data_IF_013235461207
#
_entry.id   IF_013235461207
#
_cell.length_a   1.000
_cell.length_b   1.000
_cell.length_c   1.000
_cell.angle_alpha   90.00
_cell.angle_beta   90.00
_cell.angle_gamma   90.00
#
_symmetry.space_group_name_H-M   'P 1'
#
loop_
_entity.id
_entity.type
_entity.pdbx_description
1 polymer ?
#
# COMPACT_ATOMS: atom_id res chain seq x y z
N UNK A 1 23.59 -80.30 -17.28
CA UNK A 1 22.34 -81.24 -16.90
C UNK A 1 21.41 -80.60 -16.29
N UNK A 2 20.57 -80.34 -17.67
CA UNK A 2 18.85 -80.78 -17.40
C UNK A 2 18.34 -80.74 -16.53
N UNK A 3 17.29 -79.54 -16.16
CA UNK A 3 15.84 -79.74 -16.32
C UNK A 3 15.03 -78.36 -16.62
N UNK A 4 14.23 -78.30 -17.49
CA UNK A 4 13.00 -77.39 -18.02
C UNK A 4 11.73 -77.36 -16.62
N UNK A 5 10.89 -76.30 -17.54
CA UNK A 5 9.57 -75.87 -17.58
C UNK A 5 9.00 -75.38 -16.10
N UNK A 6 8.43 -74.41 -16.17
CA UNK A 6 6.81 -74.50 -15.23
C UNK A 6 6.05 -72.88 -15.69
N UNK A 7 6.37 -72.13 -16.60
CA UNK A 7 5.58 -71.31 -17.40
C UNK A 7 3.83 -71.31 -16.21
N UNK A 8 3.11 -69.87 -15.75
CA UNK A 8 2.05 -69.38 -16.01
C UNK A 8 1.31 -67.98 -15.89
N UNK A 9 0.63 -67.18 -16.44
CA UNK A 9 0.49 -65.93 -16.92
C UNK A 9 -0.26 -65.30 -15.59
N UNK A 10 -0.31 -64.37 -15.66
CA UNK A 10 -1.61 -63.22 -15.40
C UNK A 10 -2.13 -63.09 -14.08
N UNK A 11 -2.04 -61.80 -13.96
CA UNK A 11 -2.86 -60.54 -13.57
C UNK A 11 -2.41 -59.53 -13.04
N UNK A 12 -2.94 -58.72 -13.86
CA UNK A 12 -2.94 -56.89 -13.64
C UNK A 12 -3.94 -56.62 -12.20
N UNK A 13 -2.98 -56.63 -11.27
CA UNK A 13 -3.57 -55.95 -10.01
C UNK A 13 -3.99 -54.92 -10.23
N UNK A 14 -5.22 -54.09 -10.22
CA UNK A 14 -6.00 -52.76 -10.47
C UNK A 14 -5.46 -52.11 -9.01
N UNK A 15 -5.17 -51.16 -8.65
CA UNK A 15 -5.05 -50.81 -7.45
C UNK A 15 -6.45 -49.86 -7.46
N UNK A 16 -6.76 -50.75 -5.88
CA UNK A 16 -8.17 -49.69 -5.65
C UNK A 16 -7.79 -48.63 -5.25
N UNK A 17 -8.57 -47.43 -5.63
CA UNK A 17 -8.45 -46.34 -5.08
C UNK A 17 -9.74 -46.16 -3.25
N UNK A 18 -9.69 -47.00 -3.20
CA UNK A 18 -10.60 -47.76 -1.97
C UNK A 18 -9.28 -47.11 -1.13
N UNK A 19 -8.22 -47.57 -1.20
CA UNK A 19 -6.73 -47.95 -0.18
C UNK A 19 -6.30 -46.41 -0.03
N UNK A 20 -6.39 -45.31 -0.72
CA UNK A 20 -5.97 -44.05 -0.81
C UNK A 20 -7.24 -43.42 0.20
N UNK A 21 -8.37 -43.70 -0.06
CA UNK A 21 -9.40 -43.05 0.46
C UNK A 21 -9.50 -43.45 2.11
N UNK A 22 -9.17 -44.94 2.12
CA UNK A 22 -8.76 -45.17 3.96
C UNK A 22 -8.18 -44.41 4.73
N UNK A 23 -6.67 -43.88 3.85
CA UNK A 23 -5.96 -43.23 4.53
C UNK A 23 -6.06 -41.48 5.15
N UNK A 24 -7.10 -40.93 3.92
CA UNK A 24 -8.01 -39.60 4.22
C UNK A 24 -8.42 -39.61 5.05
N UNK A 25 -8.79 -40.27 5.57
CA UNK A 25 -9.86 -40.58 7.13
C UNK A 25 -9.28 -40.83 8.42
N UNK A 26 -7.73 -40.48 8.34
CA UNK A 26 -7.16 -40.43 9.73
C UNK A 26 -6.71 -38.76 9.73
N UNK A 27 -7.94 -38.38 11.14
CA UNK A 27 -7.68 -37.32 12.19
C UNK A 27 -8.15 -36.05 11.18
N UNK A 28 -9.83 -35.75 11.30
CA UNK A 28 -10.64 -34.53 12.15
C UNK A 28 -9.37 -33.69 12.74
N UNK A 29 -8.84 -32.66 12.36
CA UNK A 29 -7.78 -31.77 13.40
C UNK A 29 -8.80 -31.38 14.32
N UNK A 30 -8.42 -32.07 15.43
CA UNK A 30 -8.61 -31.71 17.44
C UNK A 30 -9.39 -30.37 17.27
N UNK A 31 -10.56 -29.97 17.46
CA UNK A 31 -11.16 -28.78 18.15
C UNK A 31 -9.77 -27.76 18.21
N UNK A 32 -9.79 -26.58 17.80
CA UNK A 32 -8.57 -25.80 18.00
C UNK A 32 -8.66 -25.38 19.50
N UNK A 33 -7.97 -25.81 20.88
CA UNK A 33 -8.68 -25.32 21.96
C UNK A 33 -7.19 -24.11 22.21
N UNK A 34 -8.25 -22.87 22.29
CA UNK A 34 -7.26 -21.22 22.57
C UNK A 34 -8.02 -20.62 23.25
N UNK A 35 -8.01 -19.93 24.92
CA UNK A 35 -6.46 -19.90 24.86
C UNK A 35 -5.51 -21.22 25.32
N UNK A 36 -4.29 -21.84 25.26
CA UNK A 36 -3.61 -23.14 25.80
C UNK A 36 -4.11 -23.08 27.02
N UNK A 37 -4.01 -24.49 27.45
CA UNK A 37 -3.75 -24.69 29.04
C UNK A 37 -2.34 -24.27 29.53
N UNK A 38 -2.40 -23.10 30.89
CA UNK A 38 -1.26 -22.71 31.22
C UNK A 38 -0.11 -23.41 31.82
N UNK A 39 1.20 -23.18 31.63
CA UNK A 39 2.44 -24.04 32.43
C UNK A 39 2.28 -23.87 33.66
N UNK A 40 2.52 -25.02 34.98
CA UNK A 40 2.31 -24.62 36.21
C UNK A 40 3.29 -23.44 36.41
N UNK A 41 3.22 -23.25 38.25
CA UNK A 41 3.63 -21.94 38.83
C UNK A 41 5.23 -22.17 38.43
N UNK A 42 5.95 -23.25 38.84
CA UNK A 42 6.71 -23.63 38.92
C UNK A 42 7.73 -23.63 37.61
N UNK A 43 7.00 -22.87 36.66
CA UNK A 43 8.16 -23.13 35.02
C UNK A 43 7.95 -21.22 35.10
N UNK A 44 9.11 -21.04 35.36
CA UNK A 44 9.17 -19.48 35.20
C UNK A 44 9.83 -19.06 33.91
N UNK A 45 9.40 -19.95 32.47
CA UNK A 45 9.73 -19.14 31.41
C UNK A 45 8.44 -19.86 30.64
N UNK A 46 8.29 -20.92 30.56
CA UNK A 46 6.76 -21.21 29.71
C UNK A 46 5.73 -20.27 30.74
N UNK A 47 4.61 -19.95 29.79
CA UNK A 47 3.08 -19.48 29.95
C UNK A 47 2.46 -20.64 29.67
N UNK A 48 2.46 -21.29 28.80
CA UNK A 48 1.59 -22.35 28.22
C UNK A 48 2.64 -23.43 28.49
N UNK A 49 1.47 -24.62 28.65
CA UNK A 49 2.05 -25.90 28.22
C UNK A 49 2.30 -25.99 26.59
N UNK A 50 2.98 -26.82 26.73
CA UNK A 50 3.68 -27.28 25.37
C UNK A 50 2.66 -27.68 24.25
N UNK A 51 2.76 -26.56 23.04
CA UNK A 51 1.53 -26.32 21.69
C UNK A 51 1.73 -27.19 20.92
N UNK A 52 0.21 -27.47 20.29
CA UNK A 52 0.26 -28.15 18.75
C UNK A 52 0.64 -27.44 17.79
N UNK A 53 0.63 -27.95 16.72
CA UNK A 53 1.14 -27.07 15.65
C UNK A 53 -0.32 -26.37 15.46
N UNK A 54 -1.69 -26.33 15.32
CA UNK A 54 -2.95 -25.45 15.47
C UNK A 54 -2.25 -24.61 16.20
N UNK A 55 -1.56 -24.77 17.20
CA UNK A 55 -1.73 -23.75 18.20
C UNK A 55 -1.04 -23.07 18.17
N UNK A 56 0.39 -23.46 17.27
CA UNK A 56 1.42 -22.35 17.18
C UNK A 56 0.92 -21.33 15.79
N UNK A 57 0.66 -22.26 14.76
CA UNK A 57 0.22 -21.64 13.60
C UNK A 57 -1.08 -20.20 14.37
N UNK A 58 -1.85 -20.60 15.22
CA UNK A 58 -2.65 -19.63 16.08
C UNK A 58 -1.87 -18.66 17.13
N UNK A 59 -0.89 -19.13 17.45
CA UNK A 59 -0.07 -17.96 17.99
C UNK A 59 0.69 -17.19 17.40
N UNK A 60 1.04 -17.33 16.27
CA UNK A 60 1.44 -16.75 14.95
C UNK A 60 0.85 -15.81 14.44
N UNK A 61 -0.12 -16.25 13.63
CA UNK A 61 -1.46 -15.43 13.72
C UNK A 61 -2.14 -14.14 14.35
N UNK A 62 -1.86 -14.36 16.31
CA UNK A 62 -1.69 -13.25 16.82
C UNK A 62 -0.21 -12.75 17.24
N UNK A 63 0.32 -13.14 16.24
CA UNK A 63 1.34 -12.13 16.69
C UNK A 63 1.88 -12.52 18.07
N UNK A 64 1.75 -13.77 18.51
CA UNK A 64 2.60 -14.30 19.91
C UNK A 64 3.81 -14.89 19.78
N UNK A 65 4.68 -14.29 19.95
CA UNK A 65 6.03 -14.92 20.39
C UNK A 65 5.97 -16.40 20.32
N UNK A 66 7.15 -17.57 20.10
CA UNK A 66 6.71 -18.65 20.82
C UNK A 66 8.42 -19.10 21.07
N UNK A 67 8.89 -19.46 21.53
CA UNK A 67 10.19 -20.20 22.10
C UNK A 67 10.30 -21.55 21.00
N UNK A 68 11.12 -22.06 19.95
CA UNK A 68 11.06 -22.77 19.21
C UNK A 68 11.54 -23.60 19.61
N UNK A 69 11.97 -24.26 20.95
CA UNK A 69 12.84 -25.03 21.10
C UNK A 69 12.03 -26.02 22.26
N UNK A 70 11.33 -25.05 22.65
CA UNK A 70 10.12 -25.51 24.12
C UNK A 70 8.58 -25.84 23.36
N UNK A 71 8.52 -25.21 22.31
CA UNK A 71 7.16 -24.74 21.72
C UNK A 71 6.07 -24.32 22.14
N UNK A 72 6.03 -23.07 23.33
CA UNK A 72 5.36 -22.82 24.61
C UNK A 72 5.31 -21.12 23.92
N UNK A 73 4.23 -20.54 24.26
CA UNK A 73 4.40 -18.83 24.25
C UNK A 73 5.13 -18.78 25.78
N UNK A 74 5.95 -17.98 25.60
CA UNK A 74 7.20 -16.97 26.78
C UNK A 74 6.43 -16.33 27.82
N UNK A 75 6.87 -16.80 29.19
CA UNK A 75 6.31 -15.24 30.12
C UNK A 75 6.25 -13.90 29.90
N UNK A 76 7.69 -13.74 28.58
CA UNK A 76 7.73 -12.28 28.61
C UNK A 76 7.57 -12.30 27.07
N UNK A 77 6.75 -13.12 25.99
CA UNK A 77 6.05 -13.29 24.86
C UNK A 77 4.48 -12.66 25.42
N UNK A 78 4.06 -13.36 26.38
CA UNK A 78 2.53 -13.38 26.51
C UNK A 78 2.63 -11.75 27.18
N UNK A 79 3.13 -11.44 28.60
CA UNK A 79 3.78 -10.28 28.59
C UNK A 79 3.53 -8.96 27.75
N UNK A 80 4.33 -8.91 26.44
CA UNK A 80 4.61 -8.09 25.73
C UNK A 80 3.31 -7.99 24.66
N UNK A 81 2.63 -9.22 24.72
CA UNK A 81 1.39 -9.46 23.40
C UNK A 81 0.26 -8.80 24.36
N UNK A 82 0.02 -8.66 26.15
CA UNK A 82 -0.95 -7.81 26.75
C UNK A 82 -1.07 -6.54 26.70
N UNK A 83 0.42 -6.24 26.82
CA UNK A 83 1.34 -4.57 26.81
C UNK A 83 0.80 -4.02 25.86
N UNK A 84 0.71 -5.03 24.56
CA UNK A 84 0.29 -4.54 23.27
C UNK A 84 -0.73 -4.11 22.64
N UNK A 85 -1.94 -5.20 23.52
CA UNK A 85 -2.95 -5.20 23.22
C UNK A 85 -3.40 -3.85 24.14
N UNK A 86 -3.07 -3.17 25.35
CA UNK A 86 -3.54 -2.39 26.11
C UNK A 86 -3.32 -1.32 25.16
N UNK A 87 -2.10 -0.88 24.67
CA UNK A 87 -1.26 -0.33 24.13
C UNK A 87 -2.52 0.44 22.64
N UNK A 88 -2.82 -0.87 22.22
CA UNK A 88 -3.63 -0.55 20.90
C UNK A 88 -5.22 -0.44 21.34
N UNK A 89 -5.60 -1.21 22.29
CA UNK A 89 -6.65 -0.34 22.77
C UNK A 89 -7.33 0.98 23.40
N UNK A 90 -6.09 1.15 24.08
CA UNK A 90 -5.55 2.80 24.51
C UNK A 90 -5.88 4.04 23.17
N UNK A 91 -4.44 3.69 22.29
CA UNK A 91 -4.63 3.99 20.92
C UNK A 91 -5.81 4.11 19.76
N UNK A 92 -6.93 3.16 20.00
CA UNK A 92 -8.14 3.17 19.47
C UNK A 92 -9.08 3.80 20.31
N UNK A 93 -9.29 3.82 21.60
CA UNK A 93 -10.36 4.89 22.23
C UNK A 93 -9.74 6.34 22.06
N UNK A 94 -8.48 6.72 21.96
CA UNK A 94 -7.94 7.81 21.76
C UNK A 94 -8.33 8.44 20.16
N UNK A 95 -7.82 7.52 19.37
CA UNK A 95 -8.36 8.04 17.82
C UNK A 95 -9.89 7.78 17.66
N UNK A 96 -10.69 7.06 18.30
CA UNK A 96 -11.78 8.00 18.66
C UNK A 96 -12.66 8.73 19.51
N UNK A 97 -11.71 8.83 20.06
CA UNK A 97 -11.85 10.45 20.63
C UNK A 97 -11.85 11.58 20.06
N UNK A 98 -10.45 11.61 19.32
CA UNK A 98 -10.05 12.44 18.79
C UNK A 98 -11.10 12.50 16.83
N UNK A 99 -11.52 11.46 16.75
CA UNK A 99 -12.56 10.88 15.42
C UNK A 99 -13.82 11.77 16.05
N UNK A 100 -14.26 11.72 17.08
CA UNK A 100 -15.30 11.68 17.59
C UNK A 100 -15.59 13.51 17.30
N UNK A 101 -13.97 14.35 17.78
CA UNK A 101 -14.06 15.99 17.94
C UNK A 101 -13.86 16.13 16.58
N UNK A 102 -13.10 15.09 15.26
CA UNK A 102 -13.32 15.33 14.24
C UNK A 102 -14.77 14.93 13.31
N UNK A 103 -15.52 14.39 13.51
CA UNK A 103 -16.72 14.51 13.05
C UNK A 103 -17.82 15.61 13.67
N UNK A 104 -17.75 15.90 14.61
CA UNK A 104 -18.38 17.65 15.44
C UNK A 104 -17.78 18.51 14.09
N UNK A 105 -16.26 18.68 14.03
CA UNK A 105 -16.06 19.75 13.00
C UNK A 105 -16.50 19.34 11.88
N UNK A 106 -16.41 18.22 11.21
CA UNK A 106 -16.96 17.97 10.02
C UNK A 106 -18.36 18.19 10.08
N UNK A 107 -19.04 18.49 10.94
CA UNK A 107 -20.50 18.45 10.71
C UNK A 107 -21.14 19.90 10.57
N UNK A 108 -20.27 20.62 11.41
CA UNK A 108 -20.32 21.99 11.13
C UNK A 108 -19.53 22.58 9.69
N UNK A 109 -18.81 21.90 9.23
CA UNK A 109 -18.18 21.99 7.72
C UNK A 109 -19.54 22.26 6.63
N UNK A 110 -19.72 20.84 7.28
CA UNK A 110 -20.65 20.38 5.98
C UNK A 110 -22.12 20.97 6.16
N UNK A 111 -22.51 21.31 7.16
CA UNK A 111 -23.72 22.59 7.14
C UNK A 111 -23.03 24.06 6.84
N UNK A 112 -21.77 23.95 7.10
CA UNK A 112 -21.46 25.51 5.89
C UNK A 112 -21.26 25.32 4.62
N UNK A 113 -20.66 24.19 4.24
CA UNK A 113 -20.82 23.99 2.86
C UNK A 113 -21.93 23.96 2.37
N UNK A 114 -22.88 23.22 2.99
CA UNK A 114 -24.44 23.05 2.39
C UNK A 114 -25.32 24.73 2.50
N UNK A 115 -24.82 25.54 3.05
CA UNK A 115 -25.53 26.96 3.64
C UNK A 115 -24.89 27.93 2.42
N UNK A 116 -23.95 27.16 1.72
CA UNK A 116 -23.18 27.91 0.11
C UNK A 116 -22.23 28.83 0.76
N UNK A 117 -22.06 29.18 2.53
CA UNK A 117 -20.66 30.00 3.11
C UNK A 117 -19.56 29.63 2.68
N UNK A 118 -19.13 28.27 2.33
CA UNK A 118 -17.90 27.60 2.36
C UNK A 118 -17.58 27.25 1.02
N UNK A 119 -17.21 27.85 -0.45
CA UNK A 119 -16.36 26.60 -1.56
C UNK A 119 -15.57 25.70 -1.25
N UNK A 120 -15.87 24.40 -1.18
CA UNK A 120 -15.39 23.31 -0.89
C UNK A 120 -13.90 23.71 -1.39
N UNK A 121 -12.71 23.31 -0.29
CA UNK A 121 -11.52 24.34 -0.29
C UNK A 121 -11.07 22.83 -0.93
N UNK A 122 -9.74 23.14 -2.15
CA UNK A 122 -9.03 21.39 -2.29
C UNK A 122 -7.64 21.71 -1.41
N UNK A 123 -6.97 20.34 -1.13
CA UNK A 123 -5.79 20.43 0.13
C UNK A 123 -4.95 21.40 -0.16
N UNK A 124 -4.80 21.62 -1.44
CA UNK A 124 -3.29 22.53 -1.74
C UNK A 124 -4.01 24.50 -1.35
N UNK A 125 -5.05 24.54 -1.69
CA UNK A 125 -6.27 25.63 -1.02
C UNK A 125 -5.69 25.53 0.44
N UNK A 126 -6.14 24.63 1.57
CA UNK A 126 -6.34 24.63 3.08
C UNK A 126 -5.03 24.43 3.51
N UNK A 127 -3.95 23.92 2.65
CA UNK A 127 -2.51 24.19 3.24
C UNK A 127 -1.92 25.12 3.21
N UNK A 128 -2.59 26.63 1.98
CA UNK A 128 -2.15 28.03 2.09
C UNK A 128 -2.16 28.78 3.43
N UNK A 129 -0.63 29.24 3.27
CA UNK A 129 -0.41 30.12 4.31
C UNK A 129 -0.26 29.32 5.75
N UNK A 130 -0.11 28.49 5.76
CA UNK A 130 0.33 27.37 6.61
C UNK A 130 1.64 26.79 6.54
N UNK A 131 2.20 26.68 7.43
CA UNK A 131 3.68 26.43 7.72
C UNK A 131 3.60 24.91 8.75
N UNK A 132 4.28 24.02 8.40
CA UNK A 132 4.53 22.37 8.38
C UNK A 132 5.48 22.44 10.05
N UNK A 133 4.96 21.87 10.95
CA UNK A 133 5.55 21.77 11.81
C UNK A 133 6.37 20.86 12.22
N UNK A 134 6.74 19.52 11.30
CA UNK A 134 7.27 18.27 11.27
C UNK A 134 8.57 18.44 11.51
N UNK A 135 9.50 19.24 11.45
CA UNK A 135 10.72 19.43 11.95
C UNK A 135 10.84 19.31 13.16
N UNK A 136 9.99 19.89 14.06
CA UNK A 136 10.02 19.51 15.49
C UNK A 136 9.69 18.19 15.98
N UNK A 137 9.45 17.55 14.99
CA UNK A 137 8.50 16.23 15.69
C UNK A 137 9.44 14.81 15.00
N UNK A 138 10.19 15.43 14.15
CA UNK A 138 11.15 14.19 13.48
C UNK A 138 12.17 13.49 14.46
N UNK A 139 12.32 11.81 14.71
CA UNK A 139 13.36 11.50 15.45
C UNK A 139 14.70 11.12 15.03
N UNK A 140 15.92 11.14 15.46
CA UNK A 140 17.19 11.30 14.77
C UNK A 140 17.03 9.89 13.57
N UNK A 141 16.52 8.95 13.39
CA UNK A 141 16.34 8.04 12.26
C UNK A 141 14.99 8.71 10.99
N UNK A 142 15.01 10.09 10.87
CA UNK A 142 14.42 10.56 10.09
C UNK A 142 15.46 11.30 9.00
N UNK A 143 16.38 11.83 9.66
CA UNK A 143 17.97 12.13 9.11
C UNK A 143 18.38 10.90 8.47
N UNK A 144 18.01 10.59 7.70
CA UNK A 144 18.58 9.62 6.57
C UNK A 144 20.31 10.17 6.08
N UNK A 145 21.04 9.50 5.67
CA UNK A 145 22.17 9.49 4.73
C UNK A 145 21.29 10.41 3.27
N UNK A 146 22.30 11.03 2.82
CA UNK A 146 21.75 11.45 1.77
C UNK A 146 22.27 10.17 0.18
N UNK A 147 21.41 9.83 -0.30
CA UNK A 147 21.68 8.42 -0.95
C UNK A 147 21.84 9.52 -2.83
N UNK A 148 22.89 9.08 -3.45
CA UNK A 148 22.76 9.35 -5.26
C UNK A 148 21.84 9.51 -5.58
N UNK A 149 21.81 10.10 -7.01
CA UNK A 149 20.57 9.15 -7.82
C UNK A 149 20.41 8.12 -8.11
N UNK A 150 19.70 6.78 -8.90
CA UNK A 150 19.92 5.99 -9.43
C UNK A 150 20.36 5.74 -10.65
N UNK A 151 21.24 4.89 -11.47
CA UNK A 151 21.72 4.42 -12.23
C UNK A 151 20.51 3.71 -13.16
N UNK A 152 19.20 3.86 -13.61
CA UNK A 152 18.47 2.82 -14.24
C UNK A 152 19.09 2.83 -15.71
N UNK A 153 19.20 1.32 -16.38
CA UNK A 153 19.03 1.43 -18.25
C UNK A 153 18.83 2.55 -18.97
N UNK A 154 19.38 2.88 -19.44
CA UNK A 154 18.93 4.59 -20.39
C UNK A 154 17.99 3.86 -21.59
N UNK A 155 17.95 2.46 -21.80
CA UNK A 155 16.95 2.02 -22.73
C UNK A 155 15.75 2.33 -22.17
N UNK A 156 15.38 2.45 -20.68
CA UNK A 156 14.12 2.26 -19.70
C UNK A 156 13.82 3.31 -19.30
N UNK A 157 15.03 4.41 -18.83
CA UNK A 157 14.51 5.34 -18.06
C UNK A 157 15.89 6.33 -18.18
N UNK A 158 15.02 7.88 -18.69
CA UNK A 158 16.54 8.93 -18.41
C UNK A 158 15.73 9.75 -17.05
N UNK A 159 17.01 10.89 -16.57
CA UNK A 159 16.25 11.61 -16.42
C UNK A 159 15.84 12.88 -17.12
N UNK A 160 15.28 13.46 -15.97
CA UNK A 160 14.03 14.77 -16.31
C UNK A 160 14.03 15.66 -14.95
N UNK A 161 14.39 17.21 -15.15
CA UNK A 161 14.60 17.62 -14.35
C UNK A 161 13.09 18.89 -14.22
N UNK A 162 12.50 19.26 -13.17
CA UNK A 162 11.37 19.68 -12.67
C UNK A 162 11.37 21.07 -11.40
N UNK A 163 10.49 22.07 -11.71
CA UNK A 163 10.40 22.86 -10.51
C UNK A 163 9.55 22.49 -9.62
N UNK A 164 9.75 22.85 -8.35
CA UNK A 164 8.65 22.67 -7.15
C UNK A 164 8.64 23.59 -6.62
N UNK A 165 8.15 24.49 -6.42
CA UNK A 165 8.69 26.27 -5.83
C UNK A 165 9.92 27.03 -6.47
N UNK A 166 10.71 26.77 -5.23
CA UNK A 166 11.86 27.14 -5.45
C UNK A 166 12.84 25.94 -5.69
N UNK A 167 12.70 24.76 -5.28
CA UNK A 167 13.48 23.39 -5.56
C UNK A 167 13.74 23.19 -6.80
N UNK A 168 15.04 22.71 -7.25
CA UNK A 168 15.33 21.90 -8.56
C UNK A 168 15.07 20.71 -8.22
N UNK A 169 14.09 19.66 -8.45
CA UNK A 169 13.74 18.80 -8.46
C UNK A 169 14.16 17.09 -9.46
N UNK A 170 14.87 16.18 -9.68
CA UNK A 170 14.27 15.32 -10.82
C UNK A 170 13.63 14.03 -10.54
N UNK A 171 13.25 13.47 -11.71
CA UNK A 171 13.15 12.85 -12.18
C UNK A 171 13.43 11.65 -13.06
N UNK A 172 12.88 10.38 -13.32
CA UNK A 172 13.24 9.58 -14.67
C UNK A 172 12.14 9.50 -15.37
N UNK A 173 12.22 9.65 -16.45
CA UNK A 173 11.05 9.26 -17.13
C UNK A 173 11.29 8.11 -18.13
N UNK A 174 10.36 7.25 -19.34
CA UNK A 174 10.77 6.83 -19.98
C UNK A 174 11.26 7.55 -21.31
N UNK A 175 12.36 6.93 -22.11
CA UNK A 175 12.90 8.65 -23.00
C UNK A 175 11.89 8.13 -24.11
N UNK A 176 12.04 9.47 -24.48
CA UNK A 176 11.46 9.72 -26.18
C UNK A 176 11.26 8.83 -27.47
N UNK A 177 10.55 8.10 -27.63
CA UNK A 177 10.98 7.06 -28.59
C UNK A 177 10.95 7.40 -30.35
N UNK A 178 11.36 8.86 -30.27
CA UNK A 178 11.50 9.40 -31.47
C UNK A 178 10.01 8.30 -32.50
N UNK A 179 9.24 8.30 -32.51
CA UNK A 179 8.71 7.31 -34.00
C UNK A 179 7.60 8.46 -34.25
N UNK A 180 7.17 9.86 -33.01
CA UNK A 180 6.57 10.74 -33.32
C UNK A 180 5.01 10.69 -33.26
N UNK A 181 4.88 9.63 -31.93
CA UNK A 181 3.36 9.27 -31.22
C UNK A 181 3.28 9.65 -30.08
N UNK A 182 2.39 10.36 -29.66
CA UNK A 182 2.35 10.20 -28.52
C UNK A 182 1.69 9.48 -27.12
N UNK A 183 1.84 9.08 -26.17
CA UNK A 183 1.69 7.85 -25.53
C UNK A 183 1.31 8.79 -24.40
N UNK A 184 0.31 7.51 -23.81
CA UNK A 184 -0.79 7.46 -22.36
C UNK A 184 0.64 7.52 -21.06
N UNK A 185 0.62 8.59 -20.46
CA UNK A 185 1.95 8.43 -19.48
C UNK A 185 1.19 7.75 -17.74
N UNK A 186 2.04 6.90 -17.14
CA UNK A 186 1.67 6.64 -15.93
C UNK A 186 2.88 6.96 -14.96
N UNK A 187 2.29 8.30 -13.90
CA UNK A 187 3.09 8.65 -12.88
C UNK A 187 2.97 7.43 -11.74
N UNK A 188 3.86 7.09 -11.38
CA UNK A 188 4.10 6.18 -10.11
C UNK A 188 4.98 6.47 -9.42
N UNK A 189 4.29 6.49 -7.94
CA UNK A 189 5.03 6.63 -6.05
C UNK A 189 4.83 5.21 -5.88
N UNK A 190 6.56 5.20 -5.85
CA UNK A 190 6.51 3.58 -5.13
C UNK A 190 6.42 3.82 -3.48
N UNK A 191 6.39 2.33 -3.12
CA UNK A 191 5.82 1.78 -1.39
C UNK A 191 6.87 2.58 -0.77
N UNK A 192 6.78 2.06 0.88
CA UNK A 192 7.77 2.50 1.63
C UNK A 192 8.67 4.25 1.51
N UNK A 193 9.78 4.56 0.88
CA UNK A 193 10.51 5.66 1.16
C UNK A 193 9.88 6.43 -0.38
N UNK A 194 8.79 6.65 -0.33
CA UNK A 194 8.33 7.10 -1.83
C UNK A 194 9.14 8.57 -2.18
N UNK A 195 9.79 9.41 -1.34
CA UNK A 195 10.67 10.16 -1.77
C UNK A 195 12.15 10.24 -2.22
N UNK A 196 12.58 8.72 -2.27
CA UNK A 196 14.05 8.30 -3.19
C UNK A 196 13.57 7.04 -3.83
N UNK A 197 13.85 7.29 -4.78
CA UNK A 197 14.82 5.86 -6.04
C UNK A 197 15.95 5.29 -5.55
N UNK A 198 15.33 3.60 -5.82
CA UNK A 198 16.76 3.10 -5.95
C UNK A 198 16.53 1.85 -7.35
N UNK A 199 16.20 0.68 -7.43
CA UNK A 199 16.21 -0.25 -8.16
C UNK A 199 14.56 -0.05 -8.63
N UNK A 200 13.65 0.91 -8.97
CA UNK A 200 12.51 1.11 -9.77
C UNK A 200 12.28 0.34 -10.79
N UNK A 201 13.12 0.32 -11.33
CA UNK A 201 12.99 0.07 -12.86
C UNK A 201 13.10 -1.99 -12.95
N UNK A 202 13.77 -2.84 -12.40
CA UNK A 202 13.83 -4.12 -12.03
C UNK A 202 12.33 -4.90 -11.67
N UNK A 203 11.71 -5.69 -12.09
CA UNK A 203 10.69 -6.54 -11.96
C UNK A 203 10.67 -7.62 -10.81
N UNK A 204 10.07 -7.03 -10.02
CA UNK A 204 10.09 -7.70 -8.35
C UNK A 204 8.92 -9.35 -8.93
N UNK A 205 9.43 -10.39 -8.04
CA UNK A 205 8.75 -11.67 -8.15
C UNK A 205 6.72 -11.26 -8.31
N UNK A 206 6.33 -12.03 -8.83
CA UNK A 206 4.55 -12.02 -9.00
C UNK A 206 4.02 -11.98 -8.20
N UNK A 207 4.16 -11.99 -6.84
CA UNK A 207 4.10 -12.04 -5.20
C UNK A 207 3.94 -10.14 -4.67
N UNK A 208 5.31 -9.71 -5.33
CA UNK A 208 5.71 -8.69 -5.23
C UNK A 208 6.47 -7.44 -5.89
N UNK A 209 5.85 -7.36 -6.96
CA UNK A 209 6.25 -6.53 -8.35
C UNK A 209 5.56 -5.33 -7.97
N UNK A 210 6.54 -4.24 -7.53
CA UNK A 210 6.09 -2.84 -7.38
C UNK A 210 6.85 -1.89 -8.53
N UNK A 211 7.41 -2.99 -9.01
CA UNK A 211 7.89 -1.64 -10.80
C UNK A 211 6.81 -1.25 -10.75
N UNK A 212 6.07 -1.29 -11.26
CA UNK A 212 4.49 -1.10 -12.09
C UNK A 212 4.74 -1.50 -13.68
N UNK A 213 5.76 -2.40 -14.31
CA UNK A 213 6.47 -2.62 -15.16
C UNK A 213 5.21 -2.63 -16.40
N UNK A 214 4.28 -3.26 -15.94
CA UNK A 214 3.01 -3.52 -16.45
C UNK A 214 2.20 -2.36 -17.48
N UNK A 215 2.70 -1.34 -17.37
CA UNK A 215 2.33 -0.07 -17.90
C UNK A 215 3.30 -0.23 -19.15
N UNK A 216 4.93 0.28 -18.62
CA UNK A 216 5.46 0.73 -19.45
C UNK A 216 5.66 -0.59 -20.58
N UNK A 217 5.77 -2.29 -20.15
CA UNK A 217 5.29 -3.38 -21.30
C UNK A 217 4.39 -3.22 -21.84
N UNK A 218 3.31 -2.64 -21.96
CA UNK A 218 2.36 -2.20 -22.60
C UNK A 218 2.26 -0.90 -23.18
N UNK A 219 3.18 -0.28 -23.21
CA UNK A 219 3.66 0.94 -24.17
C UNK A 219 3.40 2.06 -23.61
N UNK A 220 3.19 2.21 -22.19
CA UNK A 220 2.65 3.50 -21.98
C UNK A 220 3.73 4.27 -21.41
N UNK A 221 4.37 5.35 -21.49
CA UNK A 221 5.63 6.34 -20.75
C UNK A 221 5.71 6.03 -19.09
N UNK A 222 6.01 6.03 -18.58
CA UNK A 222 6.42 6.13 -17.58
C UNK A 222 7.03 7.13 -16.69
N UNK A 223 6.50 7.94 -15.32
CA UNK A 223 7.46 8.68 -14.81
C UNK A 223 7.31 8.26 -13.17
N UNK A 224 8.82 8.40 -12.68
CA UNK A 224 8.79 8.29 -11.47
C UNK A 224 9.66 9.14 -10.99
N UNK A 225 8.93 10.46 -9.95
CA UNK A 225 9.79 11.22 -9.49
C UNK A 225 10.27 10.68 -8.39
N UNK A 226 11.28 11.90 -8.41
CA UNK A 226 12.01 11.84 -6.61
C UNK A 226 11.93 13.37 -6.05
N UNK A 227 11.24 13.32 -4.39
CA UNK A 227 10.84 14.45 -4.23
C UNK A 227 11.79 15.08 -3.15
N UNK A 228 11.61 16.32 -2.37
CA UNK A 228 12.36 16.79 -1.78
C UNK A 228 13.08 16.26 -0.60
N UNK A 229 14.25 16.18 -0.17
CA UNK A 229 15.29 15.37 0.09
C UNK A 229 15.03 14.21 0.05
N UNK A 230 14.68 13.49 -0.75
CA UNK A 230 14.52 12.22 -1.08
C UNK A 230 15.95 12.02 -2.46
N UNK A 231 17.02 11.00 -2.28
CA UNK A 231 17.54 10.50 -2.87
C UNK A 231 19.00 12.11 -2.43
N UNK A 232 19.82 12.83 -3.39
CA UNK A 232 20.60 14.28 -3.68
C UNK A 232 19.97 14.95 -4.03
N UNK A 233 17.86 15.23 -3.92
CA UNK A 233 17.85 16.56 -4.52
C UNK A 233 17.45 17.43 -2.64
N UNK A 234 17.39 18.55 -3.18
CA UNK A 234 17.53 19.92 -2.26
C UNK A 234 16.04 19.50 -1.42
N UNK A 235 15.78 20.47 -0.06
CA UNK A 235 14.91 19.86 0.57
C UNK A 235 14.71 19.25 1.51
N UNK A 236 13.83 19.54 2.11
CA UNK A 236 13.73 18.52 3.16
C UNK A 236 12.24 17.50 3.54
N UNK A 237 12.29 16.52 3.78
CA UNK A 237 11.31 15.47 3.47
C UNK A 237 10.30 16.00 4.71
N UNK A 238 9.06 15.86 3.92
CA UNK A 238 7.60 16.46 5.04
C UNK A 238 6.34 15.90 5.08
N UNK A 239 6.87 14.70 4.56
CA UNK A 239 5.99 13.80 4.96
C UNK A 239 4.75 13.56 4.43
N UNK A 240 3.98 13.52 3.39
CA UNK A 240 3.40 13.99 1.96
C UNK A 240 2.33 15.42 2.76
N UNK A 241 3.74 16.62 3.12
CA UNK A 241 3.36 18.07 2.87
C UNK A 241 3.66 18.49 1.48
N UNK A 242 4.90 18.91 1.31
CA UNK A 242 5.54 19.70 0.18
C UNK A 242 5.64 18.83 -0.63
N UNK A 243 5.82 17.08 -0.24
CA UNK A 243 5.63 16.38 -1.55
C UNK A 243 4.71 16.23 -2.53
N UNK A 244 3.12 16.61 -1.86
CA UNK A 244 2.19 16.97 -2.16
C UNK A 244 2.17 18.02 -4.02
N UNK A 245 3.13 18.87 -3.74
CA UNK A 245 3.30 19.87 -4.45
C UNK A 245 4.66 19.19 -5.54
N UNK A 246 5.56 18.63 -5.06
CA UNK A 246 6.42 17.69 -5.97
C UNK A 246 5.85 17.00 -6.87
N UNK A 247 5.02 16.41 -6.41
CA UNK A 247 4.39 15.31 -7.85
C UNK A 247 3.59 16.19 -8.84
N UNK A 248 2.56 16.77 -8.13
CA UNK A 248 2.50 17.69 -8.80
C UNK A 248 2.81 18.41 -10.36
N UNK A 249 4.27 18.92 -9.74
CA UNK A 249 5.18 19.89 -10.07
C UNK A 249 5.54 19.04 -11.67
N UNK A 250 5.94 17.43 -10.81
CA UNK A 250 6.47 16.55 -11.96
C UNK A 250 6.06 16.06 -13.25
N UNK A 251 3.99 16.47 -12.88
CA UNK A 251 3.11 15.60 -13.75
C UNK A 251 3.00 16.91 -14.75
N UNK A 252 3.14 17.92 -14.27
CA UNK A 252 2.99 19.32 -15.22
C UNK A 252 4.04 19.27 -16.08
N UNK A 253 5.44 19.25 -15.70
CA UNK A 253 6.81 19.01 -16.42
C UNK A 253 6.44 17.81 -17.50
N UNK A 254 6.25 16.74 -16.97
CA UNK A 254 5.85 15.80 -18.04
C UNK A 254 5.03 15.69 -18.94
N UNK A 255 3.97 16.25 -18.82
CA UNK A 255 2.75 17.07 -19.42
C UNK A 255 3.07 18.16 -20.75
N UNK A 256 4.45 18.61 -20.83
CA UNK A 256 4.65 19.21 -22.31
C UNK A 256 6.07 18.19 -22.37
N UNK A 257 6.35 17.49 -22.39
CA UNK A 257 7.17 16.27 -23.49
C UNK A 257 6.74 16.07 -24.58
N UNK A 258 6.92 16.10 -25.85
CA UNK A 258 6.45 16.17 -27.51
C UNK A 258 5.78 14.64 -27.47
N UNK A 259 6.63 13.85 -26.76
CA UNK A 259 6.20 12.36 -27.05
C UNK A 259 5.24 12.26 -25.79
N UNK A 260 4.22 12.68 -25.00
CA UNK A 260 3.42 12.56 -23.91
C UNK A 260 2.29 12.89 -24.51
N UNK A 261 1.27 12.16 -24.33
CA UNK A 261 -0.16 13.02 -24.63
C UNK A 261 -1.01 13.56 -23.27
N UNK A 262 -0.91 14.98 -23.23
CA UNK A 262 -1.38 15.39 -22.09
C UNK A 262 -3.21 14.70 -21.38
N UNK A 263 -3.82 14.66 -22.26
CA UNK A 263 -4.88 13.69 -22.32
C UNK A 263 -4.95 12.41 -21.67
N UNK A 264 -3.99 11.53 -21.59
CA UNK A 264 -3.67 10.66 -21.25
C UNK A 264 -2.89 10.72 -20.17
N UNK A 265 -3.06 11.14 -19.18
CA UNK A 265 -1.89 11.01 -17.76
C UNK A 265 -2.91 9.91 -17.06
N UNK A 266 -2.19 9.58 -16.23
CA UNK A 266 -2.37 8.56 -14.90
C UNK A 266 -1.43 8.62 -13.72
N UNK A 267 -2.03 8.62 -12.90
CA UNK A 267 -1.39 8.86 -11.80
C UNK A 267 -1.62 7.45 -10.29
N UNK A 268 -0.38 6.66 -10.37
CA UNK A 268 -1.04 5.62 -9.06
C UNK A 268 0.35 5.69 -8.38
N UNK A 269 0.21 4.80 -7.33
CA UNK A 269 1.22 4.40 -6.23
C UNK A 269 0.76 2.90 -5.52
N UNK A 270 1.64 3.11 -4.82
CA UNK A 270 1.45 1.49 -4.19
C UNK A 270 1.84 2.02 -2.73
N UNK A 271 1.16 1.42 -1.42
CA UNK A 271 1.27 2.14 -0.15
C UNK A 271 1.50 2.92 0.42
N UNK A 272 2.53 3.37 0.90
CA UNK A 272 3.17 5.03 1.30
C UNK A 272 2.62 5.98 0.03
N UNK A 273 3.23 5.46 -1.09
CA UNK A 273 3.39 5.82 -3.13
C UNK A 273 1.39 6.18 -3.12
N UNK A 274 0.83 5.14 -2.54
CA UNK A 274 -0.61 5.30 -2.98
C UNK A 274 -1.61 6.65 -2.04
N UNK A 275 -0.81 6.15 -0.55
CA UNK A 275 -1.51 7.49 0.04
C UNK A 275 -1.28 8.73 -0.42
N UNK A 276 0.16 8.92 -0.90
CA UNK A 276 0.53 10.45 -1.41
C UNK A 276 -0.46 10.63 -3.06
N UNK A 277 -0.47 9.54 -3.42
CA UNK A 277 -1.46 9.51 -4.97
C UNK A 277 -2.71 9.84 -4.06
N UNK A 278 -3.17 9.71 -3.58
CA UNK A 278 -4.32 10.71 -3.08
C UNK A 278 -4.54 11.75 -2.68
N UNK A 279 -3.34 12.00 -2.14
CA UNK A 279 -3.66 13.40 -1.75
C UNK A 279 -2.99 14.31 -2.83
N UNK A 280 -2.65 14.14 -3.64
CA UNK A 280 -2.08 14.57 -4.62
C UNK A 280 -3.35 14.56 -5.75
N UNK A 281 -4.38 13.71 -5.78
CA UNK A 281 -5.28 13.57 -6.64
C UNK A 281 -6.19 14.38 -6.28
N UNK A 282 -6.27 15.54 -4.74
CA UNK A 282 -7.07 16.11 -4.17
C UNK A 282 -6.77 17.19 -4.01
N UNK A 283 -5.78 17.71 -4.87
CA UNK A 283 -4.69 19.05 -5.71
C UNK A 283 -5.99 19.43 -6.74
N UNK A 284 -6.72 18.75 -7.48
CA UNK A 284 -7.38 19.17 -8.74
C UNK A 284 -6.39 18.68 -9.97
N UNK A 285 -5.53 17.96 -10.24
CA UNK A 285 -4.26 17.86 -11.05
C UNK A 285 -5.34 17.53 -12.36
N UNK A 286 -4.59 17.69 -13.82
CA UNK A 286 -5.72 17.38 -14.86
C UNK A 286 -5.25 15.95 -15.15
N UNK A 287 -5.06 14.61 -14.28
CA UNK A 287 -4.84 13.26 -14.44
C UNK A 287 -6.13 12.84 -14.92
N UNK A 288 -6.31 11.70 -15.58
CA UNK A 288 -7.78 11.11 -16.24
C UNK A 288 -7.73 9.83 -15.53
N UNK A 289 -7.02 9.26 -14.81
CA UNK A 289 -7.33 8.75 -13.72
C UNK A 289 -6.47 8.08 -12.83
N UNK A 290 -6.64 7.92 -11.75
CA UNK A 290 -5.69 7.56 -10.06
C UNK A 290 -5.92 5.98 -9.36
N UNK A 291 -4.77 5.08 -9.93
CA UNK A 291 -4.90 4.04 -8.98
C UNK A 291 -4.32 4.03 -7.68
N UNK A 292 -4.66 3.97 -6.40
CA UNK A 292 -4.10 3.87 -5.50
C UNK A 292 -4.55 2.60 -4.22
N UNK A 293 -2.74 2.19 -4.79
CA UNK A 293 -2.73 0.40 -4.20
C UNK A 293 -2.37 0.41 -2.50
N UNK A 294 -3.11 0.20 -1.51
CA UNK A 294 -3.53 0.34 -0.35
C UNK A 294 -2.76 1.25 0.17
N UNK A 295 -3.34 2.34 0.00
CA UNK A 295 -3.22 3.34 0.81
C UNK A 295 -3.62 3.32 2.28
N UNK A 296 -3.09 3.88 3.26
CA UNK A 296 -3.63 4.28 4.63
C UNK A 296 -4.64 5.42 4.67
N UNK A 297 -5.52 5.48 5.39
CA UNK A 297 -6.47 6.51 5.28
C UNK A 297 -6.24 7.52 5.99
N UNK A 298 -5.28 7.25 7.50
CA UNK A 298 -4.56 8.37 7.91
C UNK A 298 -3.13 7.65 8.30
N UNK A 299 -2.64 9.02 8.03
CA UNK A 299 -0.72 9.13 8.37
C UNK A 299 -0.26 8.40 9.40
N UNK A 300 -1.21 8.22 10.76
CA UNK A 300 -1.15 7.53 12.16
C UNK A 300 -0.76 6.21 11.98
N UNK A 301 -1.34 5.62 10.67
CA UNK A 301 -0.88 4.17 10.16
C UNK A 301 0.60 3.96 10.31
N UNK A 302 1.20 4.59 9.73
CA UNK A 302 2.90 4.51 9.36
C UNK A 302 3.85 4.69 10.39
N UNK A 303 4.68 3.51 10.65
CA UNK A 303 5.89 3.40 11.50
C UNK A 303 6.64 4.23 11.24
N UNK A 304 6.36 5.74 10.63
CA UNK A 304 7.63 6.66 10.55
C UNK A 304 8.38 7.32 11.62
N UNK A 305 9.61 7.55 11.60
CA UNK A 305 10.58 8.33 12.41
C UNK A 305 10.09 9.94 12.71
N UNK A 306 8.27 10.10 13.34
CA UNK A 306 7.63 11.13 13.39
C UNK A 306 7.33 10.91 14.85
N UNK A 307 7.19 11.42 15.82
CA UNK A 307 6.82 11.75 17.00
C UNK A 307 5.16 12.41 16.79
N UNK A 308 4.33 11.92 16.06
CA UNK A 308 2.59 12.04 16.04
C UNK A 308 2.28 12.82 17.33
N UNK A 309 2.40 12.29 18.25
CA UNK A 309 1.89 13.10 19.52
C UNK A 309 2.03 14.79 19.62
N UNK A 310 3.05 15.08 18.88
CA UNK A 310 3.95 16.94 18.85
C UNK A 310 3.24 17.76 17.78
N UNK A 311 2.42 16.32 16.77
CA UNK A 311 1.91 17.53 15.84
C UNK A 311 0.16 17.99 16.03
N UNK A 312 0.46 18.66 15.85
CA UNK A 312 -1.35 19.51 16.11
C UNK A 312 -2.59 18.49 15.29
N UNK A 313 -3.61 18.22 15.33
CA UNK A 313 -4.47 17.52 14.78
C UNK A 313 -4.93 18.06 13.47
N UNK A 314 -4.83 19.53 13.41
CA UNK A 314 -5.55 19.68 12.08
C UNK A 314 -4.07 20.08 10.73
N UNK A 315 -2.68 19.75 11.51
CA UNK A 315 -1.85 19.32 10.78
C UNK A 315 -1.36 17.72 10.25
N UNK A 316 -2.03 16.63 11.07
CA UNK A 316 -2.39 15.21 10.66
C UNK A 316 -3.55 15.41 9.97
N UNK A 317 -4.63 15.97 10.07
CA UNK A 317 -5.54 15.61 8.91
C UNK A 317 -5.17 16.64 8.13
N UNK A 318 -4.71 17.45 7.53
CA UNK A 318 -3.93 18.10 6.34
C UNK A 318 -3.17 17.13 5.60
N UNK A 319 -2.22 16.01 6.24
CA UNK A 319 -1.59 15.02 6.08
C UNK A 319 -2.25 13.41 5.56
N UNK A 320 -3.89 13.04 5.76
CA UNK A 320 -4.59 11.86 5.99
C UNK A 320 -5.74 12.26 5.02
N UNK A 321 -5.50 11.12 3.75
CA UNK A 321 -6.51 11.89 2.69
C UNK A 321 -7.96 11.56 2.88
N UNK A 322 -8.46 10.73 4.03
CA UNK A 322 -9.63 10.22 4.17
C UNK A 322 -10.90 11.34 4.43
N UNK A 323 -9.92 12.45 4.70
CA UNK A 323 -10.54 14.08 4.95
C UNK A 323 -10.85 14.69 3.65
N UNK A 324 -10.08 14.20 2.79
CA UNK A 324 -10.11 15.36 1.54
C UNK A 324 -10.73 14.59 0.36
N UNK A 325 -11.14 12.67 0.68
CA UNK A 325 -11.28 12.43 -0.72
C UNK A 325 -12.65 13.14 -1.72
N UNK A 326 -13.66 14.26 -0.69
CA UNK A 326 -14.52 15.22 -1.65
C UNK A 326 -13.90 15.86 -2.52
N UNK A 327 -12.30 16.17 -2.68
CA UNK A 327 -11.92 17.22 -3.27
C UNK A 327 -11.29 16.73 -4.65
N UNK A 328 -11.29 15.39 -4.73
CA UNK A 328 -10.63 14.54 -5.63
C UNK A 328 -11.80 14.20 -7.11
N UNK A 329 -11.25 15.19 -8.32
CA UNK A 329 -12.42 14.88 -9.54
C UNK A 329 -12.41 14.46 -10.62
N UNK A 330 -10.92 13.38 -10.25
CA UNK A 330 -10.56 12.42 -11.33
C UNK A 330 -11.28 11.22 -11.10
N UNK A 331 -11.75 10.25 -12.11
CA UNK A 331 -11.70 8.95 -11.94
C UNK A 331 -10.98 8.20 -10.98
N UNK A 332 -11.21 7.58 -9.59
CA UNK A 332 -10.03 7.26 -8.87
C UNK A 332 -10.51 5.44 -8.24
N UNK A 333 -9.42 4.99 -8.60
CA UNK A 333 -9.90 3.29 -7.79
C UNK A 333 -8.59 3.41 -6.89
N UNK A 334 -9.12 3.28 -5.29
CA UNK A 334 -8.84 2.79 -4.28
C UNK A 334 -8.91 0.94 -4.03
N UNK A 335 -7.95 0.65 -4.12
CA UNK A 335 -7.45 -0.62 -4.17
C UNK A 335 -6.72 -1.36 -2.93
N UNK A 336 -7.37 -2.62 -2.14
CA UNK A 336 -6.23 -3.34 -1.50
C UNK A 336 -6.73 -5.19 -1.81
N UNK A 337 -5.88 -5.63 -1.61
CA UNK A 337 -5.91 -7.69 -1.32
C UNK A 337 -6.99 -7.74 0.07
N UNK A 338 -7.62 -8.67 -0.63
CA UNK A 338 -8.83 -8.88 0.79
C UNK A 338 -7.96 -9.74 1.43
N UNK A 339 -7.12 -10.23 1.41
CA UNK A 339 -5.91 -11.33 2.32
C UNK A 339 -5.17 -10.51 3.03
N UNK A 340 -4.56 -10.75 4.30
CA UNK A 340 -3.50 -10.08 5.39
C UNK A 340 -2.11 -10.87 4.71
N UNK A 341 -1.31 -9.95 4.99
CA UNK A 341 -1.09 -8.37 5.62
C UNK A 341 -1.87 -7.57 4.45
N UNK A 342 -2.49 -6.65 4.53
CA UNK A 342 -2.84 -5.35 4.05
C UNK A 342 -3.68 -4.27 5.17
N UNK A 343 -4.00 -3.06 4.09
CA UNK A 343 -4.72 -1.84 4.74
C UNK A 343 -6.17 -1.92 4.43
N UNK A 344 -6.74 -3.53 4.33
CA UNK A 344 -8.24 -3.43 4.25
C UNK A 344 -9.12 -2.10 5.24
N UNK A 345 -8.91 -2.46 6.30
CA UNK A 345 -9.50 -1.60 7.58
C UNK A 345 -9.65 0.51 6.55
N UNK A 346 -8.37 0.74 6.30
CA UNK A 346 -7.93 1.88 5.84
C UNK A 346 -9.00 2.20 4.20
N UNK A 347 -9.02 0.86 3.35
CA UNK A 347 -10.27 1.20 2.66
C UNK A 347 -11.85 1.21 3.18
N UNK A 348 -12.21 0.03 4.28
CA UNK A 348 -13.33 0.94 4.45
C UNK A 348 -13.35 1.99 4.89
N UNK A 349 -12.53 2.34 5.75
CA UNK A 349 -12.72 3.99 6.46
C UNK A 349 -12.73 4.46 5.27
N UNK A 350 -12.26 4.72 4.18
CA UNK A 350 -12.40 5.94 3.18
C UNK A 350 -13.39 5.24 2.11
N UNK A 351 -13.96 4.20 2.17
CA UNK A 351 -15.14 3.73 1.35
C UNK A 351 -16.12 3.84 2.44
N UNK A 352 -16.44 4.36 3.61
CA UNK A 352 -17.44 4.45 4.45
C UNK A 352 -17.69 6.12 3.95
N UNK A 353 -16.51 7.07 4.07
CA UNK A 353 -16.92 8.57 3.74
C UNK A 353 -16.82 8.74 2.64
N UNK A 354 -16.43 8.17 1.82
CA UNK A 354 -16.55 8.72 0.29
C UNK A 354 -18.46 9.26 -0.21
N UNK A 355 -17.49 10.55 -0.73
CA UNK A 355 -19.23 11.02 -0.81
C UNK A 355 -19.37 11.81 -2.60
N UNK A 356 -18.22 10.79 -3.49
CA UNK A 356 -17.51 11.39 -4.81
C UNK A 356 -17.93 10.00 -5.05
N UNK A 357 -18.75 10.27 -6.45
CA UNK A 357 -19.19 9.43 -7.37
C UNK A 357 -18.04 9.24 -8.51
N UNK A 358 -16.59 10.02 -8.11
CA UNK A 358 -14.99 9.63 -8.98
C UNK A 358 -14.33 8.65 -7.94
N UNK A 359 -14.92 8.09 -7.13
CA UNK A 359 -14.31 7.71 -5.84
C UNK A 359 -14.87 5.92 -5.99
N UNK A 360 -14.21 4.55 -6.60
CA UNK A 360 -14.51 3.43 -6.63
C UNK A 360 -13.43 2.37 -5.54
N UNK A 361 -14.18 1.95 -4.78
CA UNK A 361 -13.49 1.34 -3.94
C UNK A 361 -13.29 -0.29 -4.53
N UNK A 362 -12.40 -0.83 -4.19
CA UNK A 362 -11.94 -2.28 -5.14
C UNK A 362 -11.34 -2.68 -4.00
N UNK A 363 -12.04 -4.09 -3.51
CA UNK A 363 -11.37 -5.14 -2.79
C UNK A 363 -10.97 -6.43 -3.58
N UNK A 364 -10.02 -6.56 -4.19
CA UNK A 364 -9.11 -8.01 -4.67
C UNK A 364 -9.50 -8.93 -3.99
N UNK A 365 -10.14 -9.91 -4.52
CA UNK A 365 -9.83 -11.12 -3.91
C UNK A 365 -8.95 -12.20 -3.81
N UNK A 366 -8.48 -13.01 -3.07
CA UNK A 366 -7.07 -14.02 -2.92
C UNK A 366 -6.01 -12.88 -3.18
N UNK A 367 -6.10 -11.64 -2.97
CA UNK A 367 -4.55 -11.33 -2.86
C UNK A 367 -4.37 -10.52 -1.45
N UNK A 368 -2.86 -10.24 -0.91
CA UNK A 368 -2.70 -9.74 -0.32
C UNK A 368 -2.16 -8.39 -0.77
N UNK A 369 -1.75 -7.44 0.54
CA UNK A 369 -1.58 -5.94 -0.41
C UNK A 369 -0.36 -6.06 -1.32
N UNK A 370 0.28 -7.10 -1.39
CA UNK A 370 1.83 -6.58 -2.38
C UNK A 370 1.73 -8.11 -3.39
N UNK A 371 0.33 -8.85 -3.31
CA UNK A 371 0.74 -10.12 -4.51
C UNK A 371 -0.79 -8.88 -5.30
N UNK A 372 -1.64 -8.67 -5.23
CA UNK A 372 -2.41 -7.72 -5.68
C UNK A 372 -1.89 -6.75 -6.94
N UNK A 373 -0.83 -6.09 -6.92
CA UNK A 373 -0.09 -5.32 -8.10
C UNK A 373 -0.07 -5.75 -8.80
N UNK A 374 0.93 -6.97 -9.77
CA UNK A 374 0.78 -7.74 -10.56
C UNK A 374 -0.26 -7.73 -11.58
N UNK A 375 -0.98 -8.89 -11.06
CA UNK A 375 -1.86 -8.95 -11.41
C UNK A 375 -2.99 -7.66 -12.25
N UNK A 376 -3.66 -7.10 -10.89
CA UNK A 376 -4.18 -5.72 -11.63
C UNK A 376 -3.78 -5.08 -12.23
N UNK A 377 -2.05 -4.47 -11.82
CA UNK A 377 -1.58 -3.56 -13.15
C UNK A 377 -1.36 -3.63 -14.44
N UNK A 378 -1.17 -5.47 -14.56
CA UNK A 378 -1.32 -5.99 -16.11
C UNK A 378 -2.70 -5.77 -16.82
N UNK A 379 -4.03 -5.81 -16.02
CA UNK A 379 -5.53 -5.42 -16.45
C UNK A 379 -5.75 -4.31 -16.63
N UNK A 380 -4.99 -3.27 -15.77
CA UNK A 380 -5.65 -2.05 -16.15
C UNK A 380 -4.51 -1.45 -17.22
N UNK A 381 -3.21 -1.79 -17.28
CA UNK A 381 -2.56 -1.33 -18.70
C UNK A 381 -2.92 -1.49 -19.76
N UNK A 382 -3.61 -2.77 -20.16
CA UNK A 382 -4.32 -3.19 -21.75
C UNK A 382 -5.55 -2.55 -21.41
N UNK A 383 -6.16 -1.85 -20.09
CA UNK A 383 -7.51 -0.51 -20.56
C UNK A 383 -6.94 0.22 -20.89
N UNK A 384 -5.89 1.20 -20.32
CA UNK A 384 -5.39 2.18 -20.66
C UNK A 384 -4.93 2.60 -21.65
N UNK A 385 -4.12 1.40 -22.13
CA UNK A 385 -3.15 1.65 -23.40
C UNK A 385 -4.10 2.12 -24.57
N UNK A 386 -5.22 1.29 -24.57
CA UNK A 386 -6.64 1.44 -25.60
C UNK A 386 -7.70 2.21 -25.30
N UNK A 387 -7.09 3.29 -24.50
CA UNK A 387 -8.15 4.61 -23.98
C UNK A 387 -9.24 4.02 -23.68
N UNK A 388 -9.16 2.81 -23.25
CA UNK A 388 -11.12 1.79 -22.59
C UNK A 388 -11.19 2.40 -21.47
N UNK A 389 -12.20 2.54 -21.41
CA UNK A 389 -12.96 2.67 -19.57
C UNK A 389 -12.10 1.57 -19.10
N UNK A 390 -12.11 2.48 -17.51
CA UNK A 390 -11.16 1.07 -16.52
C UNK A 390 -12.91 0.38 -15.88
N UNK A 391 -12.57 -0.68 -16.13
CA UNK A 391 -13.56 -2.07 -15.44
C UNK A 391 -13.00 -2.82 -14.77
N UNK A 392 -13.37 -2.32 -13.20
CA UNK A 392 -12.86 -2.56 -12.20
C UNK A 392 -14.28 -2.76 -10.93
N UNK A 393 -14.71 -4.26 -10.62
CA UNK A 393 -15.50 -4.36 -9.82
C UNK A 393 -15.23 -4.23 -7.88
N UNK A 394 -16.04 -3.56 -7.28
CA UNK A 394 -16.07 -3.89 -5.74
C UNK A 394 -15.33 -4.87 -5.30
N UNK A 395 -15.54 -6.22 -5.17
CA UNK A 395 -15.43 -7.47 -4.75
C UNK A 395 -14.61 -8.17 -6.76
N UNK A 396 -13.43 -7.37 -6.80
CA UNK A 396 -12.98 -7.67 -8.26
C UNK A 396 -11.75 -9.07 -7.97
N UNK A 397 -11.88 -10.41 -8.66
CA UNK A 397 -11.94 -11.35 -8.68
C UNK A 397 -10.43 -11.16 -10.29
N UNK A 398 -9.46 -11.89 -9.39
CA UNK A 398 -8.08 -11.40 -10.22
C UNK A 398 -8.41 -13.07 -11.31
#
# INVERSE_FOLDING_TARGET
MVVFIGTKMASRGWISLDRIKDKAHAQQPAALVWPPALAPESDDFCHTVKLNLAQVDKAQEEGINIDQQRRCITRAAMAEHEMAKVRHAAARKQHESQRAEQVQIEQVVDQQIASGEIALQNLMQARAGKTTQIATALLPAAHKPIQPMPTPPSQLFVPMSYRSGDLKLNAFVTPDPRDGRKQPLMVWLTGGDTNSLDDFWSEGPAANDQSASAFRKAGMAMLFPTLRGGNDNPGQREYFWGEVQDVAAAILQAAQLPYVDPARIYLGGHSTGATLALLTATAGLPVQGVFAFGPVDEIGGYGWPVKWGLISADEKRLRSPVYWLHAIKSPTWIIEGSKSPGNTNSLDNMCATRKSNQLHCVSVQGADHFSVLQPLTRKLASQLVMGQPVQLNRDEKL
#
